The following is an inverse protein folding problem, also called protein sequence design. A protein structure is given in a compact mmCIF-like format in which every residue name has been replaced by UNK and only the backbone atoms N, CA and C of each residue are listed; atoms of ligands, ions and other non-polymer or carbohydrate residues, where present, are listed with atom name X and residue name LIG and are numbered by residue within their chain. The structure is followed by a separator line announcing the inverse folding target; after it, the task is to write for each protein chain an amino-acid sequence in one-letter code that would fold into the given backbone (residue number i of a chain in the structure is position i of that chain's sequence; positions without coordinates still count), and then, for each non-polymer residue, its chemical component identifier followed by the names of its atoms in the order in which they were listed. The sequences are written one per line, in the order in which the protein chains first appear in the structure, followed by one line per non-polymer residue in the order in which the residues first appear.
data_IF_179768394035
#
_entry.id   IF_179768394035
#
_cell.length_a   1.000
_cell.length_b   1.000
_cell.length_c   1.000
_cell.angle_alpha   90.00
_cell.angle_beta   90.00
_cell.angle_gamma   90.00
#
_symmetry.space_group_name_H-M   'P 1'
#
loop_
_entity.id
_entity.type
_entity.pdbx_description
1 polymer ?
#
# COMPACT_ATOMS: atom_id res chain seq x y z
N UNK A 1 -3.17 -2.05 -6.98
CA UNK A 1 -3.02 -1.21 -8.29
C UNK A 1 -1.75 -1.94 -9.06
N UNK A 2 -2.23 -1.85 -10.28
CA UNK A 2 -0.66 -2.50 -11.07
C UNK A 2 -0.40 -1.21 -12.28
N UNK A 3 1.40 -1.99 -11.97
CA UNK A 3 2.01 -1.38 -12.94
C UNK A 3 2.15 -2.11 -14.16
N UNK A 4 2.28 -1.42 -14.86
CA UNK A 4 2.47 -2.39 -16.27
C UNK A 4 3.42 -1.66 -17.33
N UNK A 5 4.03 -2.45 -18.72
CA UNK A 5 4.85 -1.68 -19.45
C UNK A 5 6.38 -1.36 -19.13
N UNK A 6 6.39 -1.84 -17.48
CA UNK A 6 8.02 -2.14 -17.30
C UNK A 6 9.31 -2.46 -18.50
N UNK A 7 10.36 -2.55 -17.63
CA UNK A 7 11.33 -2.68 -18.79
C UNK A 7 11.03 -4.56 -19.25
N UNK A 8 11.65 -4.38 -21.11
CA UNK A 8 11.65 -5.77 -21.22
C UNK A 8 12.76 -7.15 -20.30
N UNK A 9 11.77 -8.01 -20.59
CA UNK A 9 11.89 -9.05 -19.73
C UNK A 9 12.88 -10.83 -20.12
N UNK A 10 11.62 -11.10 -21.17
CA UNK A 10 12.09 -11.94 -21.97
C UNK A 10 11.33 -12.04 -23.04
N UNK A 11 12.08 -12.02 -24.33
CA UNK A 11 10.94 -12.15 -25.40
C UNK A 11 10.11 -10.89 -25.42
N UNK A 12 8.86 -11.27 -26.18
CA UNK A 12 7.78 -10.22 -26.16
C UNK A 12 7.42 -9.75 -24.46
N UNK A 13 8.13 -10.19 -22.96
CA UNK A 13 7.10 -9.83 -22.41
C UNK A 13 7.91 -8.72 -21.83
N UNK A 14 7.34 -7.88 -20.62
CA UNK A 14 7.21 -6.42 -20.29
C UNK A 14 7.10 -6.79 -19.01
N UNK A 15 7.98 -6.44 -18.04
CA UNK A 15 7.84 -6.25 -16.73
C UNK A 15 6.35 -5.72 -16.13
N UNK A 16 5.80 -6.43 -15.03
CA UNK A 16 4.45 -6.07 -14.67
C UNK A 16 4.51 -6.39 -13.45
N UNK A 17 3.93 -5.50 -12.74
CA UNK A 17 3.48 -5.16 -11.10
C UNK A 17 2.11 -5.41 -10.40
N UNK A 18 1.41 -6.15 -9.70
CA UNK A 18 0.64 -5.75 -8.84
C UNK A 18 1.17 -5.03 -7.21
N UNK A 19 0.67 -4.30 -6.86
CA UNK A 19 1.09 -3.45 -5.62
C UNK A 19 0.04 -3.56 -4.87
N UNK A 20 -0.38 -4.44 -3.50
CA UNK A 20 -0.96 -4.07 -2.57
C UNK A 20 -0.54 -3.10 -1.86
N UNK A 21 -1.70 -2.36 -1.04
CA UNK A 21 -0.75 -1.10 0.29
C UNK A 21 -1.74 -1.78 1.35
N UNK A 22 -0.73 -1.77 2.56
CA UNK A 22 -1.08 -1.86 3.65
C UNK A 22 -0.91 -0.39 4.82
N UNK A 23 -2.07 0.06 5.70
CA UNK A 23 -1.56 0.61 6.21
C UNK A 23 -0.62 0.46 7.61
N UNK A 24 0.34 0.92 7.29
CA UNK A 24 1.66 1.23 8.47
C UNK A 24 2.00 2.51 9.40
N UNK A 25 3.11 2.29 9.44
CA UNK A 25 3.52 3.76 9.95
C UNK A 25 4.84 4.34 8.90
N UNK A 26 5.02 3.63 8.49
CA UNK A 26 6.47 3.84 7.85
C UNK A 26 6.11 3.10 6.01
N UNK A 27 6.76 3.81 5.04
CA UNK A 27 7.47 3.31 3.98
C UNK A 27 7.98 2.53 3.85
N UNK A 28 7.38 0.74 3.71
CA UNK A 28 8.52 -0.02 3.53
C UNK A 28 7.88 -1.13 2.48
N UNK A 29 8.78 -2.39 2.07
CA UNK A 29 8.24 -3.45 1.47
C UNK A 29 7.93 -4.63 2.30
N UNK A 30 6.52 -4.89 2.37
CA UNK A 30 6.30 -6.22 3.26
C UNK A 30 6.66 -7.65 2.60
N UNK A 31 6.63 -7.38 1.42
CA UNK A 31 7.10 -8.52 0.73
C UNK A 31 7.25 -8.12 -0.68
N UNK A 32 7.86 -9.01 -1.68
CA UNK A 32 7.71 -8.72 -3.19
C UNK A 32 8.18 -10.11 -3.76
N UNK A 33 7.59 -10.94 -4.20
CA UNK A 33 7.18 -12.28 -4.83
C UNK A 33 7.32 -12.22 -6.53
N UNK A 34 7.96 -12.59 -7.14
CA UNK A 34 8.11 -13.26 -8.55
C UNK A 34 6.89 -14.14 -8.71
N UNK A 35 5.85 -14.06 -9.07
CA UNK A 35 4.83 -15.46 -9.38
C UNK A 35 4.60 -16.08 -10.93
N UNK A 36 5.10 -15.11 -11.52
CA UNK A 36 5.24 -15.97 -12.84
C UNK A 36 6.88 -15.10 -13.89
N UNK A 37 7.66 -15.42 -14.09
CA UNK A 37 8.03 -14.63 -15.04
C UNK A 37 7.86 -13.41 -15.73
N UNK A 38 8.27 -12.38 -15.03
CA UNK A 38 8.21 -10.74 -15.57
C UNK A 38 6.97 -10.20 -14.69
N UNK A 39 6.19 -11.26 -13.96
CA UNK A 39 4.76 -10.66 -13.20
C UNK A 39 5.29 -10.78 -11.51
N UNK A 40 5.16 -9.76 -11.48
CA UNK A 40 5.55 -9.43 -9.27
C UNK A 40 4.29 -9.34 -8.82
N UNK A 41 4.16 -9.68 -7.69
CA UNK A 41 3.28 -8.94 -6.33
C UNK A 41 4.23 -8.65 -4.94
N UNK A 42 3.62 -7.24 -5.09
CA UNK A 42 4.04 -6.02 -3.93
C UNK A 42 3.41 -6.22 -3.12
N UNK A 43 3.49 -6.68 -1.67
CA UNK A 43 3.00 -6.06 -0.36
C UNK A 43 3.72 -5.05 0.05
N UNK A 44 3.19 -3.66 0.26
CA UNK A 44 4.07 -2.38 0.48
C UNK A 44 2.77 -1.85 2.06
N UNK A 45 3.76 -1.43 2.88
CA UNK A 45 3.19 -0.59 4.29
C UNK A 45 3.33 0.73 4.07
N UNK A 46 2.83 1.70 4.02
CA UNK A 46 2.59 3.20 4.14
C UNK A 46 1.41 3.79 4.72
N UNK A 47 1.63 5.05 5.29
CA UNK A 47 1.07 5.91 6.39
C UNK A 47 -0.36 6.25 5.46
N UNK A 48 -0.04 6.38 4.31
CA UNK A 48 -1.00 7.36 2.92
C UNK A 48 -2.40 6.20 2.59
N UNK A 49 -1.85 5.21 3.18
CA UNK A 49 -3.10 4.55 3.15
C UNK A 49 -4.25 3.77 4.41
N UNK A 50 -3.61 4.56 5.70
CA UNK A 50 -3.90 4.57 7.02
C UNK A 50 -5.74 5.58 7.14
N UNK A 51 -6.59 4.70 7.60
CA UNK A 51 -7.53 5.68 8.51
C UNK A 51 -7.26 7.00 8.71
N UNK A 52 -7.77 8.32 7.77
CA UNK A 52 -7.59 9.37 8.96
C UNK A 52 -8.40 9.18 10.06
N UNK A 53 -7.44 9.54 11.37
CA UNK A 53 -8.64 9.99 12.37
C UNK A 53 -9.38 10.59 12.59
N UNK A 54 -10.83 10.08 12.98
CA UNK A 54 -11.76 11.06 12.60
C UNK A 54 -11.93 12.06 13.42
N UNK A 55 -12.29 12.99 13.05
CA UNK A 55 -12.69 14.21 13.34
C UNK A 55 -13.96 14.15 14.55
N UNK A 56 -14.28 12.87 14.71
CA UNK A 56 -15.00 12.07 16.01
C UNK A 56 -14.23 11.85 17.34
N UNK A 57 -13.00 12.17 17.50
CA UNK A 57 -12.65 12.40 19.07
C UNK A 57 -12.76 14.07 19.71
N UNK A 58 -13.29 14.76 18.72
CA UNK A 58 -13.09 15.67 19.77
C UNK A 58 -14.58 15.58 20.36
N UNK A 59 -15.64 15.48 20.06
CA UNK A 59 -17.09 15.31 20.85
C UNK A 59 -16.81 14.33 21.93
N UNK A 60 -16.11 14.02 22.22
CA UNK A 60 -16.05 12.93 24.18
C UNK A 60 -15.68 13.48 25.12
N UNK A 61 -15.19 14.69 25.10
CA UNK A 61 -14.79 15.85 25.98
C UNK A 61 -15.88 16.84 26.25
N UNK A 62 -17.69 16.31 26.61
CA UNK A 62 -18.25 16.65 27.53
C UNK A 62 -17.64 16.73 28.91
N UNK A 63 -17.37 18.25 29.17
CA UNK A 63 -17.00 19.31 29.60
C UNK A 63 -18.16 18.90 30.94
N UNK A 64 -17.72 18.07 32.11
CA UNK A 64 -18.52 18.12 33.80
C UNK A 64 -17.85 19.24 33.77
N UNK A 65 -17.91 20.70 34.31
CA UNK A 65 -17.80 21.35 35.63
C UNK A 65 -18.87 21.12 36.30
N UNK A 66 -18.50 21.56 37.56
CA UNK A 66 -18.84 21.15 38.89
C UNK A 66 -20.16 21.92 39.09
#
# INVERSE_FOLDING_TARGET
MRYSHGAPCSGDLHRSTDVKLFCGKEDRFLSIKERKRCFYEIDFETPYVCPKPSEASEELFIHSEL
#
